data_IF_231423786066
#
_entry.id   IF_231423786066
#
_cell.length_a   1.000
_cell.length_b   1.000
_cell.length_c   1.000
_cell.angle_alpha   90.00
_cell.angle_beta   90.00
_cell.angle_gamma   90.00
#
_symmetry.space_group_name_H-M   'P 1'
#
loop_
_entity.id
_entity.type
_entity.pdbx_description
1 polymer ?
#
# COMPACT_ATOMS: atom_id res chain seq x y z
N UNK A 1 22.01 -17.21 -13.55
CA UNK A 1 21.22 -17.42 -13.10
C UNK A 1 20.59 -18.60 -14.20
N UNK A 2 20.39 -20.14 -13.55
CA UNK A 2 20.01 -21.13 -14.05
C UNK A 2 18.75 -20.50 -15.00
N UNK A 3 18.84 -21.74 -15.79
CA UNK A 3 17.52 -22.16 -16.44
C UNK A 3 16.16 -22.23 -15.64
N UNK A 4 14.94 -22.21 -15.81
CA UNK A 4 13.97 -22.09 -14.31
C UNK A 4 12.87 -22.58 -15.11
N UNK A 5 12.57 -23.99 -14.91
CA UNK A 5 10.94 -24.28 -15.78
C UNK A 5 10.00 -23.60 -15.85
N UNK A 6 9.39 -23.67 -17.35
CA UNK A 6 8.18 -23.18 -17.45
C UNK A 6 7.43 -23.86 -16.55
N UNK A 7 6.48 -22.87 -15.74
CA UNK A 7 5.10 -23.56 -14.58
C UNK A 7 5.63 -23.08 -13.28
N UNK A 8 6.97 -22.93 -13.05
CA UNK A 8 7.39 -22.87 -11.83
C UNK A 8 6.82 -21.57 -11.03
N UNK A 9 6.30 -22.22 -10.08
CA UNK A 9 5.56 -20.90 -9.21
C UNK A 9 6.09 -19.83 -8.62
N UNK A 10 6.14 -18.45 -8.45
CA UNK A 10 6.79 -17.32 -7.61
C UNK A 10 5.44 -17.02 -6.92
N UNK A 11 6.33 -16.47 -5.50
CA UNK A 11 5.53 -15.90 -4.70
C UNK A 11 6.06 -14.44 -4.48
N UNK A 12 5.18 -13.61 -3.64
CA UNK A 12 6.04 -12.24 -3.09
C UNK A 12 5.57 -12.23 -1.88
N UNK A 13 6.48 -11.95 -0.77
CA UNK A 13 5.81 -11.33 0.31
C UNK A 13 6.26 -10.12 0.58
N UNK A 14 5.49 -9.13 1.50
CA UNK A 14 6.15 -7.97 1.89
C UNK A 14 6.11 -7.40 3.33
N UNK A 15 7.15 -7.20 3.79
CA UNK A 15 7.31 -7.17 5.51
C UNK A 15 8.57 -5.88 6.13
N UNK A 16 7.97 -5.33 7.14
CA UNK A 16 9.06 -4.32 7.98
C UNK A 16 8.41 -4.79 9.59
N UNK A 17 8.92 -4.03 10.53
CA UNK A 17 9.07 -3.81 11.43
C UNK A 17 7.66 -3.23 12.12
N UNK A 18 6.89 -2.49 11.54
CA UNK A 18 5.23 -2.42 11.57
C UNK A 18 4.17 -3.08 10.88
N UNK A 19 4.86 -4.18 9.76
CA UNK A 19 4.03 -4.84 9.53
C UNK A 19 4.59 -6.25 8.78
N UNK A 20 5.00 -7.46 10.02
CA UNK A 20 5.60 -8.16 9.57
C UNK A 20 5.13 -9.14 8.46
N UNK A 21 4.20 -9.26 8.19
CA UNK A 21 3.70 -9.14 6.36
C UNK A 21 2.35 -8.42 6.17
N UNK A 22 2.55 -7.83 5.36
CA UNK A 22 1.48 -7.06 4.93
C UNK A 22 0.20 -8.34 3.71
N UNK A 23 -0.48 -7.69 3.83
CA UNK A 23 -1.84 -8.00 2.61
C UNK A 23 -1.54 -7.65 1.50
N UNK A 24 -1.49 -8.76 0.11
CA UNK A 24 -1.09 -8.56 -1.03
C UNK A 24 -1.85 -8.86 -1.77
N UNK A 25 -2.34 -8.48 -2.46
CA UNK A 25 -3.43 -9.23 -4.01
C UNK A 25 -2.74 -9.85 -5.41
N UNK A 26 -3.10 -10.90 -5.98
CA UNK A 26 -2.58 -11.27 -7.30
C UNK A 26 -0.81 -11.03 -6.87
N UNK A 27 -0.44 -11.90 -5.63
CA UNK A 27 1.36 -11.93 -5.45
C UNK A 27 2.07 -13.32 -5.57
N UNK A 28 1.35 -14.24 -6.73
CA UNK A 28 1.57 -15.17 -6.88
C UNK A 28 1.27 -15.06 -8.67
N UNK A 29 2.40 -15.99 -9.51
CA UNK A 29 2.55 -15.88 -10.68
C UNK A 29 3.65 -17.51 -11.39
N UNK A 30 3.27 -17.68 -12.56
CA UNK A 30 3.85 -18.73 -12.98
C UNK A 30 5.28 -18.36 -13.74
N UNK A 31 6.85 -18.72 -13.90
CA UNK A 31 7.61 -18.96 -14.80
C UNK A 31 7.08 -18.89 -15.82
N UNK A 32 6.96 -17.96 -17.22
CA UNK A 32 7.10 -18.51 -18.30
C UNK A 32 8.44 -17.58 -19.19
N UNK A 33 9.12 -18.43 -19.86
CA UNK A 33 10.26 -17.79 -20.64
C UNK A 33 11.19 -17.21 -19.69
N UNK A 34 11.59 -17.77 -18.87
CA UNK A 34 12.30 -17.30 -17.47
C UNK A 34 11.85 -16.40 -16.97
N UNK A 35 10.40 -15.71 -17.46
CA UNK A 35 10.38 -14.51 -16.90
C UNK A 35 8.58 -15.14 -15.90
N UNK A 36 8.68 -14.39 -14.19
CA UNK A 36 7.57 -14.45 -13.77
C UNK A 36 7.02 -12.62 -13.97
N UNK A 37 5.66 -12.95 -14.22
CA UNK A 37 4.78 -11.80 -14.70
C UNK A 37 3.68 -11.94 -13.94
N UNK A 38 3.45 -11.22 -12.65
CA UNK A 38 2.80 -10.64 -11.86
C UNK A 38 1.66 -9.90 -12.51
N UNK A 39 0.16 -10.47 -12.76
CA UNK A 39 -0.51 -9.48 -13.42
C UNK A 39 -1.15 -8.41 -12.30
N UNK A 40 -1.63 -7.20 -12.00
CA UNK A 40 -2.25 -6.43 -11.32
C UNK A 40 -1.56 -6.53 -9.65
N UNK A 41 -0.43 -7.30 -9.38
CA UNK A 41 0.29 -7.29 -7.99
C UNK A 41 -0.18 -5.66 -7.51
N UNK A 42 -0.85 -5.87 -6.46
CA UNK A 42 -1.30 -4.76 -5.55
C UNK A 42 -0.77 -4.99 -3.78
N UNK A 43 -0.40 -3.84 -3.04
CA UNK A 43 -0.60 -3.88 -2.07
C UNK A 43 -1.38 -3.07 -1.04
N UNK A 44 -2.09 -4.20 -0.17
CA UNK A 44 -3.43 -3.96 0.42
C UNK A 44 -2.40 -3.18 1.84
N UNK A 45 -1.78 -4.10 2.70
CA UNK A 45 -1.56 -3.37 4.14
C UNK A 45 -0.15 -2.04 3.88
N UNK A 46 -0.36 -1.06 4.52
CA UNK A 46 0.66 -0.38 4.76
C UNK A 46 1.43 -0.61 5.06
N UNK A 47 2.67 0.08 5.15
CA UNK A 47 4.30 -0.20 5.45
C UNK A 47 4.82 1.08 6.26
N UNK A 48 4.10 1.72 6.44
CA UNK A 48 4.15 2.93 7.83
C UNK A 48 4.75 4.61 7.43
N UNK A 49 4.34 5.21 8.44
CA UNK A 49 4.96 6.46 7.94
C UNK A 49 6.38 6.71 7.74
N UNK A 50 6.80 6.69 6.74
CA UNK A 50 8.55 6.98 6.16
C UNK A 50 8.78 5.73 5.92
N UNK A 51 8.44 4.63 6.00
CA UNK A 51 9.12 3.14 6.08
C UNK A 51 8.54 2.62 4.68
N UNK A 52 9.34 1.59 4.48
CA UNK A 52 9.33 1.22 2.99
C UNK A 52 9.22 -0.80 3.36
N UNK A 53 8.59 -1.50 2.94
CA UNK A 53 8.42 -2.87 2.69
C UNK A 53 10.54 -3.70 2.41
N UNK A 54 9.96 -4.97 2.69
CA UNK A 54 11.06 -5.47 2.27
C UNK A 54 10.48 -6.43 1.42
N UNK A 55 10.93 -6.94 -0.03
CA UNK A 55 9.89 -7.71 -0.67
C UNK A 55 10.69 -9.10 -0.32
N UNK A 56 10.15 -10.31 -0.30
CA UNK A 56 10.57 -11.83 0.11
C UNK A 56 10.36 -12.09 -1.27
N UNK A 57 11.48 -12.96 -2.66
CA UNK A 57 10.27 -13.32 -3.46
C UNK A 57 10.63 -14.71 -3.45
N UNK A 58 10.02 -15.81 -3.31
CA UNK A 58 10.62 -17.58 -3.65
C UNK A 58 9.87 -17.70 -4.76
N UNK A 59 11.17 -18.36 -5.20
CA UNK A 59 10.64 -19.32 -6.88
C UNK A 59 10.72 -20.66 -6.22
N UNK A 60 9.94 -21.10 -6.41
CA UNK A 60 9.63 -23.10 -6.36
C UNK A 60 10.35 -24.09 -6.94
N UNK A 61 11.12 -23.81 -7.09
CA UNK A 61 12.38 -25.04 -7.40
C UNK A 61 12.31 -25.67 -6.35
N UNK A 62 13.65 -27.04 -6.59
CA UNK A 62 13.76 -27.82 -5.97
C UNK A 62 15.54 -27.83 -5.61
N UNK A 63 15.80 -26.96 -4.85
CA UNK A 63 15.22 -26.47 -3.54
C UNK A 63 14.45 -25.55 -4.15
N UNK A 64 13.79 -24.97 -3.02
CA UNK A 64 13.45 -23.12 -3.48
C UNK A 64 14.61 -22.50 -3.39
N UNK A 65 14.28 -20.88 -4.13
CA UNK A 65 15.27 -20.06 -4.05
C UNK A 65 14.36 -18.87 -3.46
N UNK A 66 14.99 -17.96 -2.66
CA UNK A 66 14.82 -17.21 -2.01
C UNK A 66 15.60 -15.60 -2.48
N UNK A 67 15.29 -14.83 -2.61
CA UNK A 67 15.60 -13.36 -3.24
C UNK A 67 14.52 -12.43 -2.62
N UNK A 68 15.18 -11.28 -1.99
CA UNK A 68 15.00 -10.30 -1.36
C UNK A 68 15.66 -8.72 -1.60
N UNK A 69 14.05 -8.04 -1.84
CA UNK A 69 14.84 -6.92 -2.31
C UNK A 69 14.45 -5.82 -1.13
N UNK A 70 15.61 -4.98 -0.38
CA UNK A 70 15.65 -4.44 0.61
C UNK A 70 14.69 -3.04 0.10
N UNK A 71 13.86 -2.38 1.27
CA UNK A 71 13.46 -1.15 1.40
C UNK A 71 12.87 -1.37 -0.23
N UNK A 72 12.05 -1.80 -0.76
CA UNK A 72 11.28 -1.66 -2.26
C UNK A 72 10.65 -0.78 -2.63
N UNK A 73 9.50 -0.94 -1.41
CA UNK A 73 8.83 0.32 -1.78
C UNK A 73 7.67 1.04 -0.30
N UNK A 74 7.03 1.98 -0.59
CA UNK A 74 6.49 2.52 0.47
C UNK A 74 4.82 2.39 -0.01
N UNK A 75 4.41 1.90 0.76
CA UNK A 75 2.70 2.08 0.49
C UNK A 75 1.91 3.03 1.69
N UNK A 76 1.07 3.62 1.43
CA UNK A 76 0.38 4.45 2.04
C UNK A 76 -1.01 5.15 1.40
N UNK A 77 -2.10 5.23 2.38
CA UNK A 77 -3.06 5.30 1.63
C UNK A 77 -3.46 6.41 0.34
N UNK A 78 -2.91 7.33 1.06
CA UNK A 78 -2.78 8.53 -0.17
C UNK A 78 -1.87 8.18 -1.59
N UNK A 79 -0.67 7.38 -1.16
CA UNK A 79 0.33 7.05 -2.21
C UNK A 79 1.18 8.64 -2.51
N UNK A 80 1.97 8.75 -3.57
CA UNK A 80 2.33 9.55 -4.10
C UNK A 80 0.85 10.73 -4.05
N UNK A 81 1.40 11.83 -3.55
CA UNK A 81 0.14 13.10 -3.47
C UNK A 81 0.73 14.26 -3.94
N UNK A 82 -0.18 15.37 -4.74
CA UNK A 82 0.57 16.30 -4.92
C UNK A 82 0.33 17.39 -3.58
N UNK A 83 1.08 18.59 -3.59
CA UNK A 83 1.15 18.99 -2.10
C UNK A 83 0.09 20.03 -1.94
N UNK A 84 -1.57 20.02 -0.85
CA UNK A 84 -2.09 20.55 -0.52
C UNK A 84 -1.98 22.03 -1.18
N UNK A 85 -3.14 22.75 -1.61
CA UNK A 85 -3.06 24.05 -1.71
C UNK A 85 -3.39 24.87 -0.22
N UNK A 86 -2.72 25.63 0.27
CA UNK A 86 -3.10 26.41 1.42
C UNK A 86 -4.77 27.26 1.20
N UNK A 87 -5.42 26.58 1.71
CA UNK A 87 -7.05 27.46 1.82
C UNK A 87 -6.42 28.97 2.41
N UNK A 88 -6.82 30.05 1.60
CA UNK A 88 -6.72 31.26 2.49
C UNK A 88 -8.20 31.40 2.83
N UNK A 89 -8.14 31.73 4.34
CA UNK A 89 -8.77 31.50 5.58
C UNK A 89 -9.73 32.92 4.43
N UNK A 90 -11.12 32.47 4.02
CA UNK A 90 -11.80 33.73 3.44
C UNK A 90 -12.35 34.19 4.77
N UNK A 91 -11.95 35.71 5.35
CA UNK A 91 -12.61 36.13 6.13
C UNK A 91 -13.78 36.36 6.56
N UNK A 92 -14.45 35.75 7.75
CA UNK A 92 -15.90 35.76 7.80
C UNK A 92 -16.50 36.65 8.10
N UNK A 93 -17.58 36.86 6.54
CA UNK A 93 -18.88 37.32 6.99
C UNK A 93 -19.62 36.44 7.60
N UNK A 94 -20.55 36.39 8.84
CA UNK A 94 -21.72 36.31 9.27
C UNK A 94 -23.02 36.76 8.86
N UNK A 95 -23.49 35.39 8.41
CA UNK A 95 -25.11 36.26 8.23
C UNK A 95 -25.78 35.03 9.55
N UNK A 96 -26.30 35.62 10.36
CA UNK A 96 -27.33 34.69 11.40
C UNK A 96 -27.92 33.71 10.80
N UNK A 97 -27.68 32.53 10.71
CA UNK A 97 -28.21 31.19 10.96
C UNK A 97 -28.02 29.80 11.73
N UNK A 98 -27.25 30.21 12.78
CA UNK A 98 -26.46 29.40 13.62
C UNK A 98 -27.31 27.54 14.11
N UNK A 99 -28.29 27.87 13.82
CA UNK A 99 -29.13 26.92 14.71
C UNK A 99 -28.84 25.45 13.98
N UNK A 100 -29.01 25.33 12.86
CA UNK A 100 -28.80 24.05 12.13
C UNK A 100 -27.62 23.98 12.07
N UNK A 101 -26.85 24.48 11.38
CA UNK A 101 -24.98 24.22 10.99
C UNK A 101 -24.55 24.15 12.12
N UNK A 102 -24.80 24.18 13.78
CA UNK A 102 -23.96 23.74 15.16
C UNK A 102 -24.48 22.17 15.20
N UNK A 103 -25.56 21.68 15.44
CA UNK A 103 -26.14 20.74 15.09
C UNK A 103 -25.44 19.39 14.34
N UNK A 104 -25.32 19.99 13.00
CA UNK A 104 -24.64 18.88 12.24
C UNK A 104 -23.31 19.00 12.58
N UNK A 105 -22.25 20.25 13.01
CA UNK A 105 -21.55 20.09 13.28
C UNK A 105 -21.10 18.83 14.50
N UNK A 106 -21.81 19.30 16.00
CA UNK A 106 -21.95 18.49 16.69
C UNK A 106 -22.17 16.97 16.26
N UNK A 107 -23.00 16.66 15.37
CA UNK A 107 -23.01 15.17 14.93
C UNK A 107 -21.67 14.75 13.92
N UNK A 108 -21.44 15.51 13.16
CA UNK A 108 -19.56 15.41 12.74
C UNK A 108 -18.78 15.11 13.77
N UNK A 109 -18.81 15.89 15.11
CA UNK A 109 -17.88 15.87 15.86
C UNK A 109 -17.81 14.01 16.59
N UNK A 110 -19.13 14.04 17.19
CA UNK A 110 -19.47 12.61 17.56
C UNK A 110 -18.96 11.50 16.48
N UNK A 111 -19.16 11.00 15.19
CA UNK A 111 -18.78 10.49 14.25
C UNK A 111 -17.09 10.55 13.90
N UNK A 112 -16.19 11.42 14.73
CA UNK A 112 -14.78 12.16 14.55
C UNK A 112 -13.73 11.21 15.92
N UNK A 113 -14.72 11.12 16.69
CA UNK A 113 -14.54 10.02 17.82
C UNK A 113 -14.20 8.72 17.71
#
# INVERSE_FOLDING_TARGET
>A
LGDIPDGTMVTVMAGNDENYSAELRNATAAIKNQVARFNDLRFVGRSGRGKSFTLTITVFTNPPQVATYQRAIKITVDGPREPRRHRQKLDEVKPSSLAFSERLTELEQLRRS
#
